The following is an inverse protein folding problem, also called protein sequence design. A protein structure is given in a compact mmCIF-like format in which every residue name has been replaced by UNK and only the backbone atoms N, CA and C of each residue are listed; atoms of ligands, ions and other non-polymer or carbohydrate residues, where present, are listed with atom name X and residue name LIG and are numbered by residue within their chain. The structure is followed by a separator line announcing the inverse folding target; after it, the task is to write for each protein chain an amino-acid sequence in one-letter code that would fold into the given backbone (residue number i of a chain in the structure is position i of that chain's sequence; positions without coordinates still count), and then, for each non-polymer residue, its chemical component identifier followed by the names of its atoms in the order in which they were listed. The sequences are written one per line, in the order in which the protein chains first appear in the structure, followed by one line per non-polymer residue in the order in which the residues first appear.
data_IF_653627344194
#
_entry.id   IF_653627344194
#
_cell.length_a   1.000
_cell.length_b   1.000
_cell.length_c   1.000
_cell.angle_alpha   90.00
_cell.angle_beta   90.00
_cell.angle_gamma   90.00
#
_symmetry.space_group_name_H-M   'P 1'
#
loop_
_entity.id
_entity.type
_entity.pdbx_description
1 polymer ?
#
# COMPACT_ATOMS: atom_id res chain seq x y z
N UNK A 1 8.48 51.65 -30.28
CA UNK A 1 7.36 50.29 -30.59
C UNK A 1 7.16 49.32 -29.47
N UNK A 2 6.41 49.50 -28.12
CA UNK A 2 7.23 48.66 -27.27
C UNK A 2 6.40 47.00 -27.81
N UNK A 3 6.15 46.12 -27.47
CA UNK A 3 6.15 44.93 -27.19
C UNK A 3 5.59 44.49 -25.83
N UNK A 4 4.36 44.51 -25.64
CA UNK A 4 3.95 43.71 -23.98
C UNK A 4 3.66 42.28 -24.59
N UNK A 5 4.52 41.33 -23.96
CA UNK A 5 4.02 40.29 -23.74
C UNK A 5 3.05 39.64 -22.87
N UNK A 6 2.33 39.00 -23.17
CA UNK A 6 1.28 38.67 -22.29
C UNK A 6 1.36 37.45 -21.94
N UNK A 7 2.20 37.41 -20.72
CA UNK A 7 1.88 35.64 -19.63
C UNK A 7 0.95 35.17 -19.23
N UNK A 8 0.63 34.43 -20.14
CA UNK A 8 -1.12 33.34 -19.85
C UNK A 8 -0.15 33.02 -18.64
N UNK A 9 -0.86 33.16 -17.61
CA UNK A 9 -0.34 32.04 -15.79
C UNK A 9 -1.46 31.00 -16.72
N UNK A 10 -0.89 29.66 -16.42
CA UNK A 10 -1.74 28.22 -16.25
C UNK A 10 -2.43 28.31 -15.40
N UNK A 11 -3.61 28.72 -15.55
CA UNK A 11 -4.75 28.62 -14.38
C UNK A 11 -4.31 26.90 -13.63
N UNK A 12 -3.86 26.66 -12.69
CA UNK A 12 -3.78 25.18 -12.04
C UNK A 12 -5.08 24.80 -11.74
N UNK A 13 -6.02 23.93 -12.46
CA UNK A 13 -6.88 23.19 -11.98
C UNK A 13 -7.02 22.67 -10.69
N UNK A 14 -7.68 23.33 -9.74
CA UNK A 14 -7.73 22.79 -8.57
C UNK A 14 -8.42 21.37 -8.83
N UNK A 15 -7.85 20.05 -8.43
CA UNK A 15 -8.59 18.97 -8.19
C UNK A 15 -9.73 19.42 -7.27
N UNK A 16 -10.88 18.55 -7.48
CA UNK A 16 -11.91 19.37 -7.64
C UNK A 16 -12.31 19.48 -6.10
N UNK A 17 -12.15 20.60 -5.52
CA UNK A 17 -12.77 20.77 -3.87
C UNK A 17 -13.71 20.11 -3.68
N UNK A 18 -13.40 19.00 -2.42
CA UNK A 18 -14.85 18.59 -1.72
C UNK A 18 -15.81 19.25 -2.12
N UNK A 19 -17.04 18.47 -2.84
CA UNK A 19 -18.01 18.99 -2.92
C UNK A 19 -18.49 19.64 -1.16
N UNK A 20 -18.31 19.03 -0.19
CA UNK A 20 -18.81 19.68 1.10
C UNK A 20 -18.02 20.43 1.60
N UNK A 21 -16.98 21.21 1.55
CA UNK A 21 -16.26 22.54 1.32
C UNK A 21 -17.61 24.10 1.35
N UNK A 22 -18.25 23.94 0.58
CA UNK A 22 -19.13 24.41 -0.16
C UNK A 22 -20.86 24.84 0.46
N UNK A 23 -20.60 23.63 1.49
CA UNK A 23 -21.86 23.21 1.79
C UNK A 23 -22.66 24.53 3.14
N UNK A 24 -23.40 24.72 2.67
CA UNK A 24 -24.11 25.70 4.13
C UNK A 24 -23.84 25.26 5.64
N UNK A 25 -23.33 25.58 6.67
CA UNK A 25 -22.99 25.13 7.50
C UNK A 25 -23.30 26.03 8.71
N UNK A 26 -24.74 26.30 9.11
CA UNK A 26 -25.06 27.02 9.88
C UNK A 26 -25.41 26.36 11.90
N UNK A 27 -23.98 25.67 11.77
CA UNK A 27 -24.10 25.49 13.62
C UNK A 27 -23.02 26.20 14.22
N UNK A 28 -23.62 26.20 15.68
CA UNK A 28 -23.11 27.72 16.51
C UNK A 28 -22.32 26.56 17.80
N UNK A 29 -20.99 26.41 18.00
CA UNK A 29 -20.32 26.10 18.92
C UNK A 29 -20.62 26.73 19.89
N UNK A 30 -20.74 26.18 21.52
CA UNK A 30 -20.26 26.89 23.21
C UNK A 30 -20.17 26.10 23.54
N UNK A 31 -19.38 26.14 24.12
CA UNK A 31 -18.52 25.34 25.40
C UNK A 31 -18.27 24.13 25.34
N UNK A 32 -18.37 23.26 24.54
CA UNK A 32 -18.36 22.09 23.81
C UNK A 32 -17.51 21.08 23.71
N UNK A 33 -16.56 19.93 24.16
CA UNK A 33 -15.76 19.13 24.13
C UNK A 33 -15.71 19.13 22.55
N UNK A 34 -14.00 19.59 22.10
CA UNK A 34 -13.53 19.41 20.92
C UNK A 34 -13.76 18.29 20.15
N UNK A 35 -13.31 17.25 20.19
CA UNK A 35 -13.77 15.65 19.96
C UNK A 35 -14.98 15.35 19.27
N UNK A 36 -16.27 15.59 20.26
CA UNK A 36 -17.65 16.02 20.04
C UNK A 36 -18.09 16.69 19.49
N UNK A 37 -17.79 17.92 19.39
CA UNK A 37 -17.55 18.76 18.19
C UNK A 37 -17.23 18.34 16.70
N UNK A 38 -16.52 17.66 16.36
CA UNK A 38 -15.54 17.25 15.22
C UNK A 38 -16.54 15.99 14.83
N UNK A 39 -17.21 15.24 15.57
CA UNK A 39 -17.54 14.08 15.30
C UNK A 39 -18.88 14.55 15.28
N UNK A 40 -19.65 15.67 15.73
CA UNK A 40 -20.93 16.00 15.10
C UNK A 40 -20.99 16.74 13.45
N UNK A 41 -19.39 17.90 13.81
CA UNK A 41 -19.49 18.01 12.54
C UNK A 41 -19.82 17.03 10.96
N UNK A 42 -18.84 15.99 11.37
CA UNK A 42 -18.79 14.73 10.35
C UNK A 42 -19.86 14.37 10.11
N UNK A 43 -20.93 14.26 11.42
CA UNK A 43 -22.31 13.37 11.03
C UNK A 43 -22.93 14.41 10.56
N UNK A 44 -23.08 15.56 10.81
CA UNK A 44 -24.12 16.79 9.75
C UNK A 44 -23.72 16.63 8.31
N UNK A 45 -22.54 16.41 7.97
CA UNK A 45 -22.24 16.40 6.30
C UNK A 45 -22.14 14.90 6.24
N UNK A 46 -22.36 14.10 6.77
CA UNK A 46 -22.32 12.19 6.16
C UNK A 46 -21.03 11.76 5.69
N UNK A 47 -19.90 12.46 6.72
CA UNK A 47 -18.43 12.18 6.55
C UNK A 47 -17.54 11.62 7.42
N UNK A 48 -17.13 10.54 7.11
CA UNK A 48 -16.59 9.78 8.05
C UNK A 48 -15.12 10.85 8.74
N UNK A 49 -15.04 11.09 9.97
CA UNK A 49 -13.72 11.69 10.48
C UNK A 49 -13.32 11.20 11.63
N UNK A 50 -11.67 10.81 11.39
CA UNK A 50 -10.85 10.02 12.57
C UNK A 50 -10.30 11.49 13.12
N UNK A 51 -10.01 11.22 14.98
CA UNK A 51 -9.61 12.57 15.17
C UNK A 51 -8.55 11.92 16.50
N UNK A 52 -7.45 12.36 16.31
CA UNK A 52 -6.03 11.88 17.23
C UNK A 52 -6.53 12.28 18.20
N UNK A 53 -5.95 10.95 19.36
CA UNK A 53 -5.92 10.28 20.28
C UNK A 53 -5.22 11.88 21.50
N UNK A 54 -4.55 12.87 20.51
CA UNK A 54 -3.86 13.96 21.00
C UNK A 54 -5.01 15.11 21.53
N UNK A 55 -5.76 15.04 20.42
CA UNK A 55 -7.20 16.68 20.79
C UNK A 55 -7.45 16.16 21.66
N UNK A 56 -7.61 16.96 22.77
CA UNK A 56 -8.10 17.52 23.57
C UNK A 56 -8.69 18.13 24.48
N UNK A 57 -9.45 18.44 25.54
CA UNK A 57 -10.33 19.50 25.71
C UNK A 57 -11.50 20.42 24.96
N UNK A 58 -11.80 21.37 25.19
CA UNK A 58 -13.37 22.26 25.51
C UNK A 58 -12.82 23.42 23.98
N UNK A 59 -13.81 23.21 23.43
CA UNK A 59 -13.92 24.83 22.25
C UNK A 59 -14.15 26.16 23.53
N UNK A 60 -13.24 27.17 23.41
CA UNK A 60 -13.45 28.16 23.62
C UNK A 60 -14.26 29.38 23.21
N UNK A 61 -15.55 30.05 23.78
CA UNK A 61 -16.01 31.22 22.86
C UNK A 61 -16.83 30.48 21.73
N UNK A 62 -17.87 30.66 20.75
CA UNK A 62 -18.45 30.81 19.71
C UNK A 62 -17.53 30.59 18.79
N UNK A 63 -17.81 29.13 17.83
CA UNK A 63 -17.65 29.36 16.32
C UNK A 63 -18.55 29.31 15.76
N UNK A 64 -18.59 30.05 14.14
CA UNK A 64 -19.84 30.03 13.57
C UNK A 64 -18.98 30.40 11.61
N UNK A 65 -19.81 29.85 11.03
CA UNK A 65 -18.71 29.98 9.58
C UNK A 65 -20.52 29.73 8.46
N UNK A 66 -20.46 30.53 7.62
CA UNK A 66 -21.80 30.20 6.57
C UNK A 66 -21.33 28.95 5.79
N UNK A 67 -20.07 28.38 5.57
CA UNK A 67 -19.84 26.98 5.46
C UNK A 67 -18.76 26.24 5.71
N UNK A 68 -18.92 25.39 5.74
CA UNK A 68 -18.57 23.66 6.29
C UNK A 68 -16.94 23.88 6.35
N UNK A 69 -16.31 24.19 4.96
CA UNK A 69 -14.96 24.30 5.22
C UNK A 69 -14.59 25.67 6.37
N UNK A 70 -15.14 26.98 5.97
CA UNK A 70 -15.13 28.42 7.30
C UNK A 70 -15.23 27.77 8.40
N UNK A 71 -15.81 26.83 8.49
CA UNK A 71 -16.10 26.30 9.99
C UNK A 71 -15.46 25.50 10.48
N UNK A 72 -14.52 24.29 9.68
CA UNK A 72 -13.69 23.85 10.48
C UNK A 72 -12.24 24.73 10.01
N UNK A 73 -12.06 25.44 9.49
CA UNK A 73 -10.41 26.23 9.18
C UNK A 73 -10.60 26.79 10.90
N UNK A 74 -11.95 27.80 10.93
CA UNK A 74 -12.07 28.63 11.72
C UNK A 74 -11.90 27.80 13.27
N UNK A 75 -12.89 26.63 13.45
CA UNK A 75 -12.54 25.61 14.90
C UNK A 75 -11.11 24.89 14.83
N UNK A 76 -10.00 25.09 13.32
CA UNK A 76 -9.23 24.23 13.33
C UNK A 76 -8.02 25.04 13.93
N UNK A 77 -7.92 26.44 13.18
CA UNK A 77 -7.52 27.58 13.82
C UNK A 77 -7.19 28.15 15.08
N UNK A 78 -8.71 28.30 15.45
CA UNK A 78 -8.34 28.50 17.29
C UNK A 78 -8.30 27.39 18.31
N UNK A 79 -7.97 26.08 18.03
CA UNK A 79 -7.49 25.21 18.69
C UNK A 79 -6.07 24.32 18.33
N UNK A 80 -5.54 24.76 17.60
CA UNK A 80 -4.23 24.20 17.07
C UNK A 80 -4.05 22.70 16.62
N UNK A 81 -5.46 23.08 15.64
CA UNK A 81 -5.21 21.41 14.65
C UNK A 81 -4.82 21.72 13.48
N UNK A 82 -4.34 20.77 12.68
CA UNK A 82 -4.73 20.33 11.53
C UNK A 82 -5.38 19.76 10.62
N UNK A 83 -5.76 19.85 9.28
CA UNK A 83 -6.73 18.32 8.89
C UNK A 83 -6.43 18.11 7.60
N UNK A 84 -6.48 16.80 7.15
CA UNK A 84 -6.28 16.41 5.67
C UNK A 84 -7.63 15.56 5.21
N UNK A 85 -7.86 15.84 4.32
CA UNK A 85 -9.07 15.17 3.92
C UNK A 85 -8.56 13.75 2.38
N UNK A 86 -8.61 12.93 2.47
CA UNK A 86 -8.17 12.17 1.53
C UNK A 86 -8.92 11.10 0.60
N UNK A 87 -10.60 12.11 0.38
CA UNK A 87 -11.25 11.84 -1.03
C UNK A 87 -12.09 11.45 0.00
N UNK A 88 -12.19 10.32 1.42
CA UNK A 88 -12.75 9.52 1.71
C UNK A 88 -13.23 10.03 2.84
N UNK A 89 -12.24 10.14 3.99
CA UNK A 89 -12.25 10.11 5.43
C UNK A 89 -11.43 11.64 5.48
N UNK A 90 -12.05 12.76 6.80
CA UNK A 90 -11.40 13.37 6.99
C UNK A 90 -10.59 13.38 8.46
N UNK A 91 -9.11 13.50 8.18
CA UNK A 91 -8.65 13.37 9.29
C UNK A 91 -7.94 14.71 10.23
N UNK A 92 -8.00 14.42 11.39
CA UNK A 92 -7.88 15.35 12.08
C UNK A 92 -6.67 15.03 13.00
N UNK A 93 -5.47 16.24 13.01
CA UNK A 93 -4.77 15.80 14.39
C UNK A 93 -4.44 17.32 14.99
N UNK A 94 -3.70 17.14 15.79
CA UNK A 94 -2.88 18.52 16.63
C UNK A 94 -2.00 19.54 15.53
N UNK A 95 -1.83 20.65 15.55
CA UNK A 95 -0.86 20.89 14.71
C UNK A 95 0.87 20.64 14.74
N UNK A 96 0.88 20.46 16.50
CA UNK A 96 2.23 20.10 16.70
C UNK A 96 2.25 18.24 16.27
N UNK A 97 1.23 17.69 15.61
CA UNK A 97 1.53 16.35 15.00
C UNK A 97 2.23 16.50 13.45
N UNK A 98 2.61 17.44 12.78
CA UNK A 98 3.00 17.77 11.85
C UNK A 98 4.56 17.39 11.66
N UNK A 99 4.80 16.95 10.84
CA UNK A 99 5.97 16.33 10.79
C UNK A 99 6.92 16.36 9.66
N UNK A 100 7.70 16.18 9.14
CA UNK A 100 8.88 15.91 8.08
C UNK A 100 9.67 14.72 8.15
N UNK A 101 9.37 13.10 7.07
CA UNK A 101 10.05 12.23 6.88
C UNK A 101 10.22 12.16 5.76
N UNK A 102 11.32 11.49 5.41
CA UNK A 102 12.36 10.73 5.11
C UNK A 102 11.73 9.06 4.52
N UNK A 103 11.15 9.14 3.39
CA UNK A 103 10.52 7.73 3.06
C UNK A 103 11.30 7.15 2.01
N UNK A 104 11.96 5.64 2.34
CA UNK A 104 12.59 5.50 1.07
C UNK A 104 11.50 4.30 0.56
N UNK A 105 11.91 4.57 -0.78
CA UNK A 105 10.83 4.41 -1.74
C UNK A 105 11.14 2.87 -2.67
N UNK A 106 12.52 2.75 -1.97
CA UNK A 106 13.31 1.43 -2.61
C UNK A 106 13.63 1.19 -4.11
N UNK A 107 12.71 0.29 -4.84
CA UNK A 107 12.74 0.04 -6.17
C UNK A 107 11.81 1.49 -6.97
N UNK A 108 10.83 1.31 -6.21
CA UNK A 108 9.80 2.35 -6.95
C UNK A 108 11.17 3.66 -7.55
N UNK A 109 10.17 4.10 -8.62
CA UNK A 109 10.78 5.81 -9.35
C UNK A 109 10.06 6.59 -8.43
N UNK A 110 10.25 7.74 -8.03
CA UNK A 110 10.15 8.64 -7.10
C UNK A 110 9.10 9.68 -7.67
N UNK A 111 9.12 9.50 -9.23
CA UNK A 111 8.46 10.25 -10.51
C UNK A 111 7.08 9.69 -10.62
N UNK A 112 7.12 7.93 -10.26
CA UNK A 112 5.51 7.31 -10.44
C UNK A 112 5.26 7.64 -9.32
N UNK A 113 5.43 7.48 -7.73
CA UNK A 113 4.82 7.46 -6.72
C UNK A 113 3.70 9.01 -6.89
N UNK A 114 4.82 10.03 -7.10
CA UNK A 114 4.25 11.53 -6.76
C UNK A 114 3.00 11.46 -7.93
N UNK A 115 3.01 10.63 -9.24
CA UNK A 115 2.37 11.36 -10.22
C UNK A 115 0.67 10.27 -9.61
N UNK A 116 1.07 9.06 -9.07
CA UNK A 116 0.29 8.10 -8.52
C UNK A 116 -0.69 8.96 -7.34
N UNK A 117 0.10 9.47 -6.62
CA UNK A 117 -0.60 10.58 -5.34
C UNK A 117 -1.29 11.81 -5.90
N UNK A 118 -0.94 12.59 -7.64
CA UNK A 118 -1.80 13.77 -7.69
C UNK A 118 -2.64 12.72 -8.82
N UNK A 119 -2.60 12.00 -9.08
CA UNK A 119 -4.03 10.86 -10.19
C UNK A 119 -5.14 10.30 -9.07
N UNK A 120 -4.57 10.45 -7.80
CA UNK A 120 -5.64 9.46 -7.02
C UNK A 120 -5.95 10.93 -6.24
N UNK A 121 -5.75 12.19 -7.04
CA UNK A 121 -6.24 13.21 -6.01
C UNK A 121 -5.95 13.69 -4.35
N UNK A 122 -5.16 12.77 -3.86
CA UNK A 122 -4.43 13.03 -2.68
C UNK A 122 -3.33 13.90 -2.07
N UNK A 123 -3.13 14.40 -2.65
CA UNK A 123 -2.41 16.01 -2.53
C UNK A 123 -2.92 17.23 -2.05
N UNK A 124 -2.27 17.82 -1.32
CA UNK A 124 -3.25 18.99 0.10
C UNK A 124 -2.17 19.92 -0.81
N UNK A 125 -2.30 21.13 -1.48
CA UNK A 125 -1.62 22.22 -1.16
C UNK A 125 -0.64 22.85 0.08
N UNK A 126 -1.39 22.49 1.18
CA UNK A 126 -0.93 22.89 2.49
C UNK A 126 0.44 21.77 2.80
N UNK A 127 0.46 20.92 2.21
CA UNK A 127 1.53 19.71 2.83
C UNK A 127 2.72 19.79 1.63
N UNK A 128 3.75 19.17 1.62
CA UNK A 128 5.30 18.77 0.69
C UNK A 128 5.46 17.77 0.55
N UNK A 129 5.26 17.29 -1.12
CA UNK A 129 6.00 15.81 -1.12
C UNK A 129 7.04 15.94 -2.47
N UNK A 130 8.50 15.75 -1.66
CA UNK A 130 9.12 15.86 -2.81
C UNK A 130 10.26 15.12 -3.04
N UNK A 131 10.75 14.50 -4.46
CA UNK A 131 11.61 13.60 -4.36
C UNK A 131 13.29 14.24 -4.34
N UNK A 132 13.86 13.34 -3.70
CA UNK A 132 14.79 13.43 -3.46
C UNK A 132 16.00 13.04 -4.89
N UNK A 133 16.80 14.20 -5.35
CA UNK A 133 17.37 13.21 -6.32
C UNK A 133 18.97 12.82 -5.80
N UNK A 134 19.31 12.14 -4.65
CA UNK A 134 20.80 11.62 -4.51
C UNK A 134 19.84 10.60 -4.03
N UNK A 135 18.81 9.93 -3.87
CA UNK A 135 18.57 8.64 -3.12
C UNK A 135 17.07 8.07 -3.82
N UNK A 136 16.40 6.90 -4.17
CA UNK A 136 15.62 6.42 -4.13
C UNK A 136 14.69 6.68 -2.35
N UNK A 137 14.64 8.24 -2.58
CA UNK A 137 13.73 8.50 -1.10
C UNK A 137 12.41 9.59 -1.81
N UNK A 138 11.95 9.88 -1.06
CA UNK A 138 10.83 11.08 -0.79
C UNK A 138 10.55 11.51 0.73
N UNK A 139 10.97 12.99 0.78
CA UNK A 139 10.83 14.17 1.38
C UNK A 139 9.33 14.62 1.67
N UNK A 140 8.66 13.85 2.46
CA UNK A 140 7.28 14.54 2.69
C UNK A 140 7.23 15.29 4.26
N UNK A 141 6.19 16.56 3.97
CA UNK A 141 6.06 17.07 5.19
C UNK A 141 4.49 17.25 4.98
N UNK A 142 3.80 17.04 6.45
CA UNK A 142 2.46 17.23 6.75
C UNK A 142 2.29 16.04 7.75
N UNK A 143 0.63 15.98 7.87
CA UNK A 143 0.31 15.69 9.34
C UNK A 143 0.16 13.99 9.09
N UNK A 144 0.19 13.26 9.90
CA UNK A 144 0.63 11.70 10.44
C UNK A 144 0.09 11.14 9.25
N UNK A 145 -1.90 11.30 9.37
CA UNK A 145 -2.67 10.65 8.25
C UNK A 145 -1.75 11.28 6.60
N UNK A 146 -1.52 12.32 6.26
CA UNK A 146 -1.08 12.52 5.04
C UNK A 146 0.33 11.19 4.87
N UNK A 147 1.13 11.56 5.88
CA UNK A 147 2.87 11.05 5.50
C UNK A 147 2.13 9.51 5.72
N UNK A 148 0.78 8.76 6.53
CA UNK A 148 0.69 7.00 6.20
C UNK A 148 0.09 6.51 5.04
N UNK A 149 -0.64 7.98 4.52
CA UNK A 149 -0.98 7.81 2.84
C UNK A 149 -0.16 7.47 1.56
N UNK A 150 0.82 8.61 2.42
CA UNK A 150 1.85 8.20 1.32
C UNK A 150 2.78 7.12 1.48
N UNK A 151 2.98 6.42 2.67
CA UNK A 151 3.60 5.72 2.67
C UNK A 151 2.73 4.13 2.03
N UNK A 152 1.46 4.29 2.26
CA UNK A 152 0.83 3.04 1.52
C UNK A 152 1.16 3.62 -0.13
N UNK A 153 0.70 4.77 -0.83
CA UNK A 153 0.99 4.67 -1.95
C UNK A 153 2.02 4.04 -2.79
N UNK A 154 3.82 4.47 -1.78
CA UNK A 154 4.56 4.00 -1.85
C UNK A 154 4.81 2.23 -2.23
N UNK A 155 3.90 1.99 -1.03
CA UNK A 155 4.17 0.48 -1.07
C UNK A 155 3.33 -0.33 -2.23
N UNK A 156 2.12 0.56 -2.58
CA UNK A 156 1.46 -0.01 -4.01
C UNK A 156 2.47 -0.28 -4.97
N UNK A 157 2.96 0.94 -5.73
CA UNK A 157 3.60 1.04 -6.21
C UNK A 157 5.23 0.29 -6.96
N UNK A 158 5.20 -0.47 -5.37
CA UNK A 158 6.67 -1.34 -5.98
C UNK A 158 6.76 -2.06 -6.91
N UNK A 159 7.45 -2.47 -7.76
CA UNK A 159 7.72 -3.39 -8.48
C UNK A 159 7.75 -4.61 -8.28
N UNK A 160 7.59 -5.91 -8.98
CA UNK A 160 6.89 -7.34 -8.55
C UNK A 160 8.82 -7.33 -7.36
N UNK A 161 8.40 -8.40 -6.43
CA UNK A 161 9.63 -9.21 -6.13
C UNK A 161 10.52 -9.97 -7.33
N UNK A 162 11.57 -9.63 -7.64
CA UNK A 162 12.01 -10.54 -9.02
C UNK A 162 12.03 -12.01 -8.47
N UNK A 163 11.64 -12.92 -8.81
CA UNK A 163 11.32 -14.10 -8.69
C UNK A 163 13.11 -14.58 -9.12
N UNK A 164 13.63 -14.69 -8.04
CA UNK A 164 14.67 -15.85 -7.79
C UNK A 164 14.35 -16.58 -9.46
N UNK A 165 15.09 -16.19 -10.52
CA UNK A 165 15.13 -17.28 -11.68
C UNK A 165 16.32 -18.28 -10.83
N UNK A 166 15.34 -19.27 -10.45
CA UNK A 166 16.69 -20.68 -10.46
C UNK A 166 17.02 -20.99 -11.46
N UNK A 167 18.23 -20.39 -11.73
CA UNK A 167 19.10 -21.14 -13.00
C UNK A 167 18.54 -22.41 -13.24
N UNK A 168 18.05 -22.73 -14.64
CA UNK A 168 17.52 -24.07 -15.35
C UNK A 168 18.89 -24.46 -14.84
N UNK A 169 19.57 -25.00 -14.36
CA UNK A 169 20.45 -25.61 -14.58
C UNK A 169 19.85 -27.09 -14.59
N UNK A 170 19.78 -27.66 -16.02
CA UNK A 170 19.13 -29.15 -16.45
C UNK A 170 19.98 -29.63 -15.58
N UNK A 171 19.13 -30.56 -14.83
CA UNK A 171 19.74 -31.55 -14.23
C UNK A 171 19.84 -32.62 -14.88
N UNK A 172 20.63 -33.60 -15.33
CA UNK A 172 20.84 -34.66 -16.30
C UNK A 172 21.05 -35.62 -14.91
N UNK A 173 20.11 -36.20 -15.09
CA UNK A 173 19.64 -37.84 -14.10
C UNK A 173 20.16 -38.50 -15.52
N UNK A 174 21.41 -39.17 -15.00
CA UNK A 174 21.78 -40.88 -15.60
C UNK A 174 21.32 -41.66 -15.17
N UNK A 175 20.40 -42.23 -16.00
CA UNK A 175 19.55 -43.40 -15.75
C UNK A 175 20.40 -44.47 -15.69
N UNK A 176 20.36 -45.41 -14.43
CA UNK A 176 21.28 -46.47 -13.53
C UNK A 176 21.39 -47.62 -14.83
N UNK A 177 22.12 -48.17 -14.44
CA UNK A 177 22.38 -49.44 -15.66
C UNK A 177 21.68 -50.35 -15.09
N UNK A 178 20.80 -50.49 -16.44
CA UNK A 178 20.34 -52.04 -16.18
C UNK A 178 21.49 -52.83 -16.80
N UNK A 179 21.73 -53.67 -15.88
CA UNK A 179 21.85 -55.20 -16.34
C UNK A 179 21.94 -55.73 -17.28
N UNK A 180 23.09 -55.63 -18.65
CA UNK A 180 22.53 -57.11 -19.38
C UNK A 180 22.33 -58.14 -18.80
N UNK A 181 21.35 -58.97 -19.10
CA UNK A 181 21.30 -59.93 -19.14
C UNK A 181 21.55 -60.71 -20.11
N UNK A 182 22.95 -61.22 -20.51
CA UNK A 182 23.24 -62.35 -21.50
C UNK A 182 22.38 -63.50 -21.56
N UNK A 183 21.32 -63.62 -22.74
CA UNK A 183 20.67 -64.72 -22.69
C UNK A 183 21.81 -65.53 -23.96
N UNK A 184 22.75 -66.79 -23.06
CA UNK A 184 23.77 -67.19 -23.53
C UNK A 184 22.71 -68.72 -23.95
N UNK A 185 23.06 -68.77 -25.18
CA UNK A 185 22.10 -69.94 -26.52
C UNK A 185 22.66 -71.09 -26.35
N UNK A 186 21.62 -71.96 -25.39
CA UNK A 186 21.91 -73.39 -25.56
C UNK A 186 22.19 -74.02 -26.78
N UNK A 187 23.43 -74.14 -27.25
CA UNK A 187 23.60 -75.60 -28.24
C UNK A 187 23.00 -76.72 -27.87
N UNK A 188 22.44 -77.10 -29.05
CA UNK A 188 21.95 -78.36 -29.69
C UNK A 188 22.91 -79.59 -29.62
N UNK A 189 22.89 -80.89 -28.72
CA UNK A 189 23.99 -81.83 -28.91
C UNK A 189 23.16 -82.91 -28.05
N UNK A 190 22.34 -84.00 -28.94
CA UNK A 190 22.10 -85.11 -28.24
C UNK A 190 23.10 -85.78 -27.79
N UNK A 191 22.56 -86.92 -26.88
CA UNK A 191 22.42 -88.06 -27.49
C UNK A 191 22.23 -89.23 -25.49
N UNK A 192 21.03 -90.09 -25.48
CA UNK A 192 21.29 -91.18 -24.83
C UNK A 192 20.56 -90.81 -23.20
N UNK A 193 20.19 -91.70 -22.70
CA UNK A 193 19.02 -93.19 -23.06
C UNK A 193 18.62 -93.39 -21.39
N UNK A 194 17.51 -94.59 -21.55
CA UNK A 194 17.15 -95.25 -20.31
C UNK A 194 16.94 -95.36 -19.41
N UNK A 195 15.81 -95.10 -18.40
CA UNK A 195 15.13 -95.67 -17.39
C UNK A 195 16.42 -96.34 -16.16
N UNK A 196 15.82 -96.04 -15.00
CA UNK A 196 15.44 -96.92 -13.99
C UNK A 196 15.27 -95.77 -12.60
N UNK A 197 13.75 -95.71 -11.96
CA UNK A 197 13.29 -96.79 -10.69
C UNK A 197 13.65 -96.22 -9.40
N UNK A 198 12.59 -96.60 -8.56
CA UNK A 198 12.64 -96.72 -7.62
C UNK A 198 12.57 -94.80 -6.22
N UNK A 199 11.83 -94.68 -5.79
CA UNK A 199 11.78 -95.16 -4.55
C UNK A 199 12.25 -94.17 -3.61
N UNK A 200 11.73 -93.61 -2.88
CA UNK A 200 10.52 -93.62 -2.31
C UNK A 200 10.71 -92.45 -0.53
N UNK A 201 9.38 -91.75 -0.43
CA UNK A 201 9.67 -91.62 1.43
C UNK A 201 10.04 -90.47 1.32
N UNK A 202 9.61 -89.32 2.43
CA UNK A 202 8.29 -89.73 2.99
C UNK A 202 8.40 -88.28 4.12
N UNK A 203 7.31 -87.46 4.52
CA UNK A 203 7.49 -87.04 6.29
C UNK A 203 8.03 -85.72 6.38
N UNK A 204 7.89 -84.52 6.50
CA UNK A 204 7.19 -84.83 8.08
C UNK A 204 7.14 -83.11 8.17
N UNK A 205 7.00 -82.17 8.35
CA UNK A 205 5.49 -81.61 9.23
C UNK A 205 6.74 -80.70 10.88
N UNK A 206 5.39 -79.52 11.05
CA UNK A 206 6.17 -79.01 11.80
C UNK A 206 7.53 -77.79 11.97
#
# INVERSE_FOLDING_TARGET
MFAVAVLAVPSRTLAGAPHWYSSSYNYVLINQDIRDALKEFGRNLSIPVVVSDRIRGQVRGEVRAETAKGFLEKLAQANGLIWYFDGSVLHINASDEFSTQIINIGRADGRSVVDEIERLELMDDRFSLRSTPNAPALRVSGPPAFIAMVKQVVASVQPPPRAQVDDPRVRIFRGGQHKEVTDDLGESGRQTANFHTSDAQQEGNR
#
